data_IF_770993971267
#
_entry.id   IF_770993971267
#
_cell.length_a   1.000
_cell.length_b   1.000
_cell.length_c   1.000
_cell.angle_alpha   90.00
_cell.angle_beta   90.00
_cell.angle_gamma   90.00
#
_symmetry.space_group_name_H-M   'P 1'
#
loop_
_entity.id
_entity.type
_entity.pdbx_description
1 polymer ?
#
# COMPACT_ATOMS: atom_id res chain seq x y z
N UNK A 1 -18.01 -22.96 25.65
CA UNK A 1 -18.34 -20.83 25.72
C UNK A 1 -18.40 -20.87 23.80
N UNK A 2 -19.00 -20.22 23.73
CA UNK A 2 -19.14 -19.60 22.31
C UNK A 2 -18.24 -18.18 22.37
N UNK A 3 -17.76 -18.17 21.13
CA UNK A 3 -16.16 -17.48 20.68
C UNK A 3 -16.86 -15.76 20.76
N UNK A 4 -18.03 -15.76 20.99
CA UNK A 4 -18.15 -14.44 20.86
C UNK A 4 -19.23 -13.61 21.97
N UNK A 5 -19.33 -14.55 23.12
CA UNK A 5 -19.37 -14.58 24.24
C UNK A 5 -19.12 -13.39 25.21
N UNK A 6 -17.92 -13.52 25.13
CA UNK A 6 -17.03 -12.67 25.73
C UNK A 6 -17.31 -10.67 25.40
N UNK A 7 -17.78 -10.46 24.48
CA UNK A 7 -18.16 -9.20 23.68
C UNK A 7 -19.41 -9.01 24.43
N UNK A 8 -20.26 -9.58 24.97
CA UNK A 8 -21.38 -9.74 25.99
C UNK A 8 -21.39 -10.02 27.26
N UNK A 9 -19.95 -9.49 28.23
CA UNK A 9 -19.80 -9.81 29.54
C UNK A 9 -20.28 -11.24 29.94
N UNK A 10 -19.88 -12.27 28.81
CA UNK A 10 -20.14 -13.87 29.82
C UNK A 10 -21.31 -14.55 29.12
N UNK A 11 -22.24 -13.80 28.73
CA UNK A 11 -23.56 -13.88 29.07
C UNK A 11 -24.15 -14.60 27.29
N UNK A 12 -24.99 -15.95 27.46
CA UNK A 12 -25.78 -17.20 26.63
C UNK A 12 -26.83 -16.23 26.31
N UNK A 13 -27.22 -16.01 25.17
CA UNK A 13 -28.59 -15.28 24.37
C UNK A 13 -28.36 -13.73 24.31
N UNK A 14 -29.56 -13.27 23.57
CA UNK A 14 -29.73 -12.26 23.44
C UNK A 14 -30.82 -11.48 24.05
N UNK A 15 -31.35 -10.66 24.78
CA UNK A 15 -32.35 -10.13 25.17
C UNK A 15 -32.47 -8.69 24.07
N UNK A 16 -34.15 -8.87 23.95
CA UNK A 16 -34.57 -7.77 22.53
C UNK A 16 -34.52 -6.49 23.23
N UNK A 17 -34.13 -6.13 22.20
CA UNK A 17 -33.68 -4.00 22.54
C UNK A 17 -34.78 -3.48 23.30
N UNK A 18 -34.73 -3.06 24.54
CA UNK A 18 -35.80 -2.52 25.17
C UNK A 18 -36.07 -1.35 24.28
N UNK A 19 -37.45 -1.27 24.37
CA UNK A 19 -38.22 0.02 23.73
C UNK A 19 -38.11 1.20 24.80
N UNK A 20 -37.55 2.60 24.13
CA UNK A 20 -37.52 3.65 24.90
C UNK A 20 -39.06 4.27 24.70
N UNK A 21 -39.38 4.75 26.18
CA UNK A 21 -40.24 5.42 26.21
C UNK A 21 -40.27 6.45 25.51
N UNK A 22 -39.80 7.27 25.56
CA UNK A 22 -39.80 8.35 24.51
C UNK A 22 -39.05 8.28 23.09
N UNK A 23 -39.70 8.35 22.41
CA UNK A 23 -39.54 8.01 20.61
C UNK A 23 -38.56 9.13 20.07
N UNK A 24 -39.25 10.59 20.26
CA UNK A 24 -38.74 11.58 20.03
C UNK A 24 -37.93 12.43 21.10
N UNK A 25 -36.95 13.61 20.44
CA UNK A 25 -36.22 13.72 21.97
C UNK A 25 -37.18 14.96 22.28
N UNK A 26 -36.52 15.11 23.82
CA UNK A 26 -37.79 15.61 24.69
C UNK A 26 -37.41 16.93 25.06
N UNK A 27 -35.70 17.72 25.02
CA UNK A 27 -34.44 18.45 25.76
C UNK A 27 -34.23 18.80 24.62
N UNK A 28 -34.25 20.06 24.48
CA UNK A 28 -33.38 20.92 23.33
C UNK A 28 -31.69 20.10 23.57
N UNK A 29 -30.56 20.10 22.39
CA UNK A 29 -29.21 19.71 22.54
C UNK A 29 -28.64 20.82 23.68
N UNK A 30 -27.99 20.06 24.02
CA UNK A 30 -27.10 21.56 25.22
C UNK A 30 -25.92 21.82 24.07
N UNK A 31 -25.02 23.32 24.66
CA UNK A 31 -24.27 23.74 24.11
C UNK A 31 -23.58 22.92 23.23
N UNK A 32 -22.51 21.99 23.94
CA UNK A 32 -21.59 20.75 23.39
C UNK A 32 -22.32 19.95 22.81
N UNK A 33 -23.48 19.80 22.73
CA UNK A 33 -24.27 18.63 21.37
C UNK A 33 -24.31 19.75 20.46
N UNK A 34 -24.68 21.11 20.51
CA UNK A 34 -24.98 21.69 19.42
C UNK A 34 -23.44 22.05 18.66
N UNK A 35 -22.53 22.45 19.08
CA UNK A 35 -20.94 22.40 18.49
C UNK A 35 -20.82 21.26 17.95
N UNK A 36 -21.15 20.00 18.74
CA UNK A 36 -20.13 18.70 17.85
C UNK A 36 -21.29 18.51 16.71
N UNK A 37 -22.83 19.19 16.55
CA UNK A 37 -23.86 18.99 15.20
C UNK A 37 -23.25 19.75 14.48
N UNK A 38 -22.61 21.09 14.87
CA UNK A 38 -22.21 22.07 13.59
C UNK A 38 -20.70 21.73 13.38
N UNK A 39 -19.72 20.90 13.63
CA UNK A 39 -18.64 20.71 13.23
C UNK A 39 -19.04 19.24 12.01
N UNK A 40 -20.33 18.93 12.32
CA UNK A 40 -20.49 17.98 11.04
C UNK A 40 -21.30 18.58 9.80
N UNK A 41 -20.94 18.54 8.59
CA UNK A 41 -21.26 18.98 7.84
C UNK A 41 -22.45 18.42 6.98
N UNK A 42 -23.41 18.67 7.46
CA UNK A 42 -24.53 17.53 7.16
C UNK A 42 -25.40 18.86 5.89
N UNK A 43 -26.00 17.89 4.58
CA UNK A 43 -26.48 18.20 3.69
C UNK A 43 -26.06 18.16 2.47
N UNK A 44 -26.44 19.38 1.17
CA UNK A 44 -25.87 19.39 -0.30
C UNK A 44 -25.07 20.73 0.27
N UNK A 45 -23.69 20.92 -0.32
CA UNK A 45 -22.75 21.84 -0.52
C UNK A 45 -23.19 23.06 -1.02
N UNK A 46 -23.25 24.18 -0.94
CA UNK A 46 -22.92 25.88 -1.56
C UNK A 46 -22.69 25.22 -3.14
N UNK A 47 -23.67 25.77 -3.51
CA UNK A 47 -23.46 25.88 -5.65
C UNK A 47 -24.18 24.85 -6.38
N UNK A 48 -24.20 23.77 -5.36
CA UNK A 48 -24.91 22.45 -6.24
C UNK A 48 -26.55 22.81 -6.17
N UNK A 49 -26.95 22.20 -7.15
CA UNK A 49 -28.41 22.24 -7.37
C UNK A 49 -29.27 21.27 -6.60
N UNK A 50 -30.26 21.32 -5.71
CA UNK A 50 -30.74 20.22 -5.36
C UNK A 50 -31.69 19.22 -6.18
N UNK A 51 -31.77 17.93 -5.62
CA UNK A 51 -32.36 16.60 -6.27
C UNK A 51 -34.01 17.55 -6.09
N UNK A 52 -34.48 17.15 -7.15
CA UNK A 52 -36.16 17.21 -6.99
C UNK A 52 -37.07 15.86 -6.81
N UNK A 53 -37.91 15.44 -6.06
CA UNK A 53 -38.72 14.32 -5.79
C UNK A 53 -40.12 14.87 -6.02
N UNK A 54 -40.83 14.25 -7.18
CA UNK A 54 -42.31 14.37 -7.32
C UNK A 54 -42.30 16.18 -7.88
N UNK A 55 -41.38 16.28 -8.26
CA UNK A 55 -41.43 18.30 -8.69
C UNK A 55 -41.07 19.26 -7.67
N UNK A 56 -40.64 18.69 -6.26
CA UNK A 56 -40.56 19.36 -5.23
C UNK A 56 -38.73 19.16 -4.79
N UNK A 57 -38.72 20.79 -4.45
CA UNK A 57 -37.06 20.42 -4.24
C UNK A 57 -37.06 19.67 -2.97
N UNK A 58 -35.80 18.89 -2.65
CA UNK A 58 -35.66 18.41 -1.24
C UNK A 58 -35.15 19.63 -0.52
N UNK A 59 -35.07 19.16 0.86
CA UNK A 59 -34.38 21.40 1.58
C UNK A 59 -33.08 20.45 1.60
N UNK A 60 -31.84 21.58 1.58
CA UNK A 60 -30.94 21.74 1.71
C UNK A 60 -30.34 20.86 3.02
N UNK A 61 -30.48 21.49 3.76
CA UNK A 61 -30.29 20.69 5.10
C UNK A 61 -31.32 19.71 5.30
N UNK A 62 -30.80 18.64 5.96
CA UNK A 62 -31.94 17.56 6.76
C UNK A 62 -32.81 17.97 8.19
N UNK A 63 -34.02 17.59 7.95
CA UNK A 63 -35.16 18.49 8.65
C UNK A 63 -34.53 17.47 10.42
N UNK A 64 -34.22 18.56 11.22
CA UNK A 64 -34.05 17.99 12.64
C UNK A 64 -35.49 17.79 13.13
N UNK A 65 -35.58 16.45 13.87
CA UNK A 65 -36.32 16.36 14.55
C UNK A 65 -36.80 16.88 15.73
N UNK A 66 -38.43 17.24 15.96
CA UNK A 66 -39.22 18.35 16.56
C UNK A 66 -38.97 17.71 18.30
N UNK A 67 -38.55 18.68 18.66
CA UNK A 67 -38.45 18.53 20.42
C UNK A 67 -40.09 18.99 20.74
N UNK A 68 -40.39 17.54 21.47
CA UNK A 68 -41.48 17.26 22.58
C UNK A 68 -41.72 17.86 23.85
N UNK A 69 -41.82 18.55 24.56
CA UNK A 69 -41.54 18.37 26.32
C UNK A 69 -42.62 17.48 26.74
N UNK A 70 -42.08 17.14 28.16
CA UNK A 70 -42.55 16.01 28.71
C UNK A 70 -44.13 16.66 29.12
N UNK A 71 -43.92 18.38 29.40
CA UNK A 71 -45.41 18.46 29.92
C UNK A 71 -46.45 18.37 28.80
N UNK A 72 -45.88 18.43 27.54
CA UNK A 72 -46.84 18.88 26.41
C UNK A 72 -47.22 17.37 25.88
N UNK A 73 -46.52 16.54 26.27
CA UNK A 73 -46.35 15.38 25.81
C UNK A 73 -47.33 14.56 27.30
N UNK A 74 -47.60 14.30 28.45
CA UNK A 74 -48.84 14.53 29.15
C UNK A 74 -50.00 14.94 29.01
N UNK A 75 -50.15 16.55 28.64
CA UNK A 75 -51.20 17.58 27.99
C UNK A 75 -51.92 16.43 26.75
N UNK A 76 -51.02 16.31 25.71
CA UNK A 76 -51.69 15.52 24.83
C UNK A 76 -52.22 14.17 25.03
N UNK A 77 -51.74 13.78 25.85
CA UNK A 77 -51.49 11.81 26.20
C UNK A 77 -53.04 11.62 26.95
N UNK A 78 -52.76 12.60 27.63
CA UNK A 78 -53.14 12.06 28.87
C UNK A 78 -54.46 13.59 29.29
N UNK A 79 -54.16 15.07 29.62
CA UNK A 79 -54.76 15.42 30.15
C UNK A 79 -56.05 16.25 29.19
N UNK A 80 -55.82 16.25 27.61
CA UNK A 80 -56.36 16.31 27.13
C UNK A 80 -57.57 15.35 26.57
N UNK A 81 -56.96 14.02 26.95
CA UNK A 81 -57.92 12.77 26.54
C UNK A 81 -58.66 12.54 28.01
N UNK A 82 -58.79 13.36 29.24
CA UNK A 82 -59.31 13.16 30.20
C UNK A 82 -60.45 13.21 30.01
N UNK A 83 -61.63 12.64 30.39
CA UNK A 83 -63.36 13.16 30.58
C UNK A 83 -63.18 14.10 31.30
N UNK A 84 -64.14 15.56 30.85
CA UNK A 84 -64.16 16.60 31.51
C UNK A 84 -65.25 16.84 32.57
N UNK A 85 -65.94 16.03 32.29
CA UNK A 85 -67.60 16.06 32.59
C UNK A 85 -67.93 14.42 32.92
N UNK A 86 -67.67 13.63 34.11
CA UNK A 86 -68.73 11.97 34.44
C UNK A 86 -69.21 12.34 35.68
N UNK A 87 -70.45 12.08 34.96
CA UNK A 87 -72.07 11.86 36.12
C UNK A 87 -71.79 10.20 36.51
N UNK A 88 -70.84 10.05 37.95
CA UNK A 88 -70.92 8.92 38.59
C UNK A 88 -72.34 8.00 38.51
N UNK A 89 -73.12 8.93 38.89
CA UNK A 89 -74.72 8.30 39.54
C UNK A 89 -75.18 7.26 38.03
N UNK A 90 -75.31 7.71 37.19
CA UNK A 90 -75.68 7.06 35.93
C UNK A 90 -74.66 5.85 35.27
N UNK A 91 -73.96 5.61 35.70
CA UNK A 91 -72.85 4.49 34.68
C UNK A 91 -72.94 3.21 36.03
N UNK A 92 -73.66 2.11 34.75
CA UNK A 92 -72.99 0.79 35.21
C UNK A 92 -71.71 0.35 36.17
N UNK A 93 -71.64 -0.97 36.50
CA UNK A 93 -70.81 -1.12 37.76
C UNK A 93 -69.30 -1.42 36.47
N UNK A 94 -69.51 -1.76 35.24
CA UNK A 94 -68.58 -1.98 34.50
C UNK A 94 -67.69 -1.07 34.36
N UNK A 95 -69.01 -0.30 33.67
CA UNK A 95 -68.16 1.51 33.07
C UNK A 95 -67.56 2.42 33.87
N UNK A 96 -68.01 2.03 35.43
CA UNK A 96 -67.09 2.44 36.63
C UNK A 96 -66.10 1.91 36.71
N UNK A 97 -65.81 0.52 36.44
CA UNK A 97 -64.75 -0.26 36.50
C UNK A 97 -63.73 -0.36 34.82
N UNK A 98 -63.95 0.05 34.65
CA UNK A 98 -63.56 0.94 32.89
C UNK A 98 -62.78 2.14 33.07
N UNK A 99 -63.47 3.31 33.58
CA UNK A 99 -63.02 4.25 34.41
C UNK A 99 -61.86 4.22 34.91
N UNK A 100 -62.03 3.46 36.15
CA UNK A 100 -60.69 3.64 37.29
C UNK A 100 -59.93 2.76 36.58
N UNK A 101 -60.00 1.47 35.89
CA UNK A 101 -58.56 1.17 34.89
C UNK A 101 -57.91 2.20 33.94
N UNK A 102 -58.81 3.27 33.46
CA UNK A 102 -58.45 4.23 32.48
C UNK A 102 -57.60 5.19 33.24
N UNK A 103 -57.96 5.77 34.07
CA UNK A 103 -57.64 6.50 35.34
C UNK A 103 -56.28 6.03 35.64
N UNK A 104 -56.40 4.58 36.42
CA UNK A 104 -54.57 3.59 36.38
C UNK A 104 -53.97 3.80 35.70
N UNK A 105 -54.50 3.62 34.27
CA UNK A 105 -53.58 3.88 33.03
C UNK A 105 -52.77 4.84 32.98
N UNK A 106 -53.72 6.09 33.08
CA UNK A 106 -53.22 7.37 33.08
C UNK A 106 -52.08 7.95 34.07
N UNK A 107 -52.43 7.66 35.28
CA UNK A 107 -51.81 7.55 36.18
C UNK A 107 -50.04 6.78 35.84
N UNK A 108 -50.11 6.11 36.17
CA UNK A 108 -48.50 4.92 35.51
C UNK A 108 -48.13 6.05 34.14
N UNK A 109 -48.59 6.10 33.13
CA UNK A 109 -47.77 6.81 31.94
C UNK A 109 -47.64 7.85 32.17
N UNK A 110 -48.14 8.84 33.28
CA UNK A 110 -47.91 10.11 33.64
C UNK A 110 -46.75 9.99 34.60
N UNK A 111 -46.73 9.08 35.51
CA UNK A 111 -45.53 8.35 36.65
C UNK A 111 -44.33 7.86 35.65
N UNK A 112 -44.36 7.36 34.50
CA UNK A 112 -43.77 7.12 33.57
C UNK A 112 -42.67 8.01 33.06
N UNK A 113 -43.55 8.85 32.59
CA UNK A 113 -42.80 10.16 31.84
C UNK A 113 -42.09 10.32 32.47
N UNK A 114 -42.45 11.13 34.16
CA UNK A 114 -41.89 11.97 34.88
C UNK A 114 -40.50 11.02 35.27
N UNK A 115 -40.91 10.02 35.72
CA UNK A 115 -39.64 8.84 35.89
C UNK A 115 -38.16 8.99 35.13
N UNK A 116 -38.46 9.10 33.91
CA UNK A 116 -38.16 8.46 32.66
C UNK A 116 -37.17 10.25 32.21
N UNK A 117 -37.79 11.49 32.35
CA UNK A 117 -37.49 12.63 32.28
C UNK A 117 -35.89 13.00 33.32
N UNK A 118 -36.39 12.46 34.64
CA UNK A 118 -35.18 12.62 35.66
C UNK A 118 -34.63 11.61 35.28
N UNK A 119 -34.58 10.57 34.94
CA UNK A 119 -33.31 9.36 34.68
C UNK A 119 -32.91 10.06 33.41
N UNK A 120 -33.38 10.84 32.70
CA UNK A 120 -32.74 11.56 31.86
C UNK A 120 -31.74 12.73 31.96
N UNK A 121 -32.05 13.87 33.07
CA UNK A 121 -31.53 14.60 33.48
C UNK A 121 -30.32 14.24 34.50
N UNK A 122 -30.52 13.16 35.59
CA UNK A 122 -29.42 12.37 35.96
C UNK A 122 -28.67 11.80 35.26
N UNK A 123 -28.87 11.32 33.92
CA UNK A 123 -27.74 10.60 33.24
C UNK A 123 -27.43 12.06 32.42
N UNK A 124 -27.30 13.20 32.06
CA UNK A 124 -27.00 13.98 31.39
C UNK A 124 -25.93 14.77 32.23
N UNK A 125 -26.23 15.05 33.33
CA UNK A 125 -25.70 15.78 34.73
C UNK A 125 -24.25 14.57 34.94
N UNK A 126 -24.50 13.15 34.86
CA UNK A 126 -23.57 12.18 34.76
C UNK A 126 -22.39 12.32 33.55
N UNK A 127 -22.72 12.39 32.60
CA UNK A 127 -22.31 12.81 31.61
C UNK A 127 -21.03 13.85 31.86
N UNK A 128 -21.78 14.93 31.57
CA UNK A 128 -21.16 16.75 32.04
C UNK A 128 -19.97 16.30 33.11
N UNK A 129 -19.99 15.78 34.24
CA UNK A 129 -19.40 15.34 35.66
C UNK A 129 -18.29 14.51 34.68
N UNK A 130 -18.45 13.51 34.43
CA UNK A 130 -17.47 12.80 33.32
C UNK A 130 -16.73 13.54 32.62
N UNK A 131 -17.20 14.09 31.85
CA UNK A 131 -16.73 15.12 30.92
C UNK A 131 -15.52 15.83 31.15
N UNK A 132 -15.83 16.65 32.80
CA UNK A 132 -15.18 17.89 33.12
C UNK A 132 -13.98 16.80 34.18
N UNK A 133 -14.33 15.70 34.22
CA UNK A 133 -12.96 14.76 35.13
C UNK A 133 -12.38 14.30 33.50
N UNK A 134 -13.03 14.05 32.80
CA UNK A 134 -11.64 14.04 31.67
C UNK A 134 -10.73 14.79 31.15
N UNK A 135 -11.57 16.24 31.21
CA UNK A 135 -10.90 17.36 30.52
C UNK A 135 -9.66 17.57 32.35
N UNK A 136 -10.17 17.80 33.29
CA UNK A 136 -8.98 17.95 34.34
C UNK A 136 -8.21 16.51 34.29
N UNK A 137 -8.25 15.49 33.89
CA UNK A 137 -7.14 14.40 34.17
C UNK A 137 -6.49 14.74 32.54
N UNK A 138 -6.87 15.49 31.48
CA UNK A 138 -6.14 15.79 30.43
C UNK A 138 -4.97 16.80 30.95
N UNK A 139 -5.50 17.55 31.19
CA UNK A 139 -4.99 19.10 31.96
C UNK A 139 -3.66 19.10 32.81
N UNK A 140 -4.31 17.79 33.73
CA UNK A 140 -3.07 17.29 34.77
C UNK A 140 -2.27 16.40 34.14
N UNK A 141 -2.58 15.62 33.05
CA UNK A 141 -1.51 14.74 32.34
C UNK A 141 -0.46 15.83 31.25
N UNK A 142 -1.02 17.24 30.91
CA UNK A 142 0.00 17.83 30.21
C UNK A 142 0.78 18.33 31.19
N UNK A 143 0.34 18.65 32.32
CA UNK A 143 0.94 19.13 33.82
C UNK A 143 2.10 18.35 34.10
N UNK A 144 1.93 17.17 34.33
CA UNK A 144 3.21 15.77 34.69
C UNK A 144 3.97 16.18 33.31
N UNK A 145 3.54 16.07 32.05
CA UNK A 145 4.86 15.96 31.38
C UNK A 145 5.10 17.02 31.02
N UNK A 146 4.65 18.32 31.49
CA UNK A 146 5.89 19.59 31.99
C UNK A 146 6.75 19.93 32.75
N UNK A 147 6.78 18.37 33.86
CA UNK A 147 7.63 18.77 35.03
C UNK A 147 9.21 18.90 34.47
N UNK A 148 9.05 19.64 35.57
CA UNK A 148 11.01 20.34 35.17
C UNK A 148 11.64 19.54 35.93
N UNK A 149 11.34 18.30 36.45
CA UNK A 149 11.84 17.22 37.44
C UNK A 149 12.13 16.60 36.52
N UNK A 150 11.22 15.87 35.36
CA UNK A 150 11.67 15.09 34.01
C UNK A 150 12.46 15.75 32.85
N UNK A 151 12.12 17.21 32.46
CA UNK A 151 12.92 17.98 31.85
C UNK A 151 14.34 17.82 32.16
N UNK A 152 14.72 17.92 33.07
CA UNK A 152 16.18 17.79 34.12
C UNK A 152 17.03 16.44 33.60
N UNK A 153 15.91 15.55 33.75
CA UNK A 153 16.40 13.71 33.88
C UNK A 153 16.61 13.43 32.82
N UNK A 154 15.98 13.64 31.81
CA UNK A 154 16.17 13.06 30.18
C UNK A 154 17.32 13.50 29.49
N UNK A 155 18.48 12.82 28.82
CA UNK A 155 19.17 13.43 28.04
C UNK A 155 18.67 14.10 26.68
N UNK A 156 18.72 15.25 26.78
CA UNK A 156 18.55 16.20 26.29
C UNK A 156 18.60 15.71 24.11
N UNK A 157 17.72 14.97 23.83
CA UNK A 157 17.62 14.94 22.45
C UNK A 157 17.02 15.83 21.52
N UNK A 158 16.77 17.54 22.12
CA UNK A 158 15.83 18.57 21.41
C UNK A 158 16.72 19.05 20.28
N UNK A 159 17.97 18.95 20.28
CA UNK A 159 18.51 19.02 19.17
C UNK A 159 18.65 18.22 17.97
N UNK A 160 18.25 17.10 17.93
CA UNK A 160 17.62 16.38 16.80
C UNK A 160 16.98 16.15 16.72
N UNK A 161 15.78 16.67 17.46
CA UNK A 161 14.33 16.84 17.48
C UNK A 161 13.96 18.06 16.67
N UNK A 162 14.37 18.89 16.79
CA UNK A 162 14.51 20.09 16.39
C UNK A 162 14.88 20.58 14.92
N UNK A 163 15.88 19.31 14.48
CA UNK A 163 16.73 19.59 13.21
C UNK A 163 15.43 18.70 11.97
N UNK A 164 15.02 19.20 11.46
CA UNK A 164 14.37 18.82 10.08
C UNK A 164 14.56 17.48 9.94
N UNK A 165 13.58 16.55 10.08
CA UNK A 165 13.77 14.96 9.69
C UNK A 165 13.75 14.71 8.12
N UNK A 166 13.56 15.52 7.52
CA UNK A 166 13.32 15.27 6.49
C UNK A 166 14.52 15.98 5.69
N UNK A 167 15.86 16.15 4.89
CA UNK A 167 16.80 16.86 4.61
C UNK A 167 16.01 17.88 4.03
N UNK A 168 16.48 19.34 3.91
CA UNK A 168 15.79 20.22 3.15
C UNK A 168 15.93 19.91 2.02
N UNK A 169 14.65 19.98 1.15
CA UNK A 169 14.26 19.61 -0.81
C UNK A 169 15.55 20.15 -1.08
N UNK A 170 15.82 19.15 -2.23
CA UNK A 170 17.02 18.70 -2.86
C UNK A 170 17.26 19.96 -3.73
N UNK A 171 18.46 21.02 -3.66
CA UNK A 171 18.90 21.29 -4.67
C UNK A 171 18.44 21.63 -6.20
N UNK A 172 17.96 22.79 -6.72
CA UNK A 172 18.09 22.50 -8.25
C UNK A 172 19.04 21.97 -9.06
N UNK A 173 20.23 22.26 -8.69
CA UNK A 173 21.81 21.33 -9.07
C UNK A 173 21.88 20.16 -8.67
N UNK A 174 21.69 19.82 -7.41
CA UNK A 174 21.74 18.46 -7.40
C UNK A 174 20.46 17.52 -8.23
N UNK A 175 19.11 17.89 -8.47
CA UNK A 175 18.04 17.51 -8.85
C UNK A 175 19.09 16.84 -10.54
N UNK A 176 19.52 18.30 -10.87
CA UNK A 176 19.98 18.07 -12.58
C UNK A 176 20.98 17.17 -12.40
N UNK A 177 22.36 17.26 -11.20
CA UNK A 177 23.20 16.11 -11.42
C UNK A 177 22.72 14.18 -11.72
N UNK A 178 21.51 14.08 -10.23
CA UNK A 178 21.11 12.91 -9.97
C UNK A 178 20.09 12.33 -11.60
N UNK A 179 19.70 13.31 -11.77
CA UNK A 179 19.12 13.22 -13.50
C UNK A 179 20.08 12.95 -14.68
N UNK A 180 20.95 13.44 -14.76
CA UNK A 180 21.87 13.26 -15.39
C UNK A 180 22.54 11.68 -15.29
N UNK A 181 22.86 11.58 -13.79
CA UNK A 181 23.01 9.95 -13.46
C UNK A 181 22.46 9.02 -13.66
N UNK A 182 21.09 9.18 -13.56
CA UNK A 182 20.02 8.13 -14.15
C UNK A 182 20.05 7.93 -14.96
N UNK A 183 19.70 9.13 -16.24
CA UNK A 183 19.96 8.57 -17.83
C UNK A 183 21.24 8.17 -18.29
N UNK A 184 22.24 8.25 -17.46
CA UNK A 184 23.72 7.23 -18.11
C UNK A 184 23.03 6.14 -17.70
N UNK A 185 22.98 5.49 -16.62
CA UNK A 185 22.70 4.54 -15.88
C UNK A 185 21.95 3.40 -16.79
N UNK A 186 20.63 4.45 -17.35
CA UNK A 186 19.38 3.76 -18.17
C UNK A 186 20.17 3.84 -19.51
N UNK A 187 21.11 4.49 -19.96
CA UNK A 187 21.93 4.25 -21.50
C UNK A 187 22.68 3.35 -21.45
N UNK A 188 23.74 3.07 -20.56
CA UNK A 188 24.73 2.02 -20.37
C UNK A 188 23.94 0.49 -20.02
N UNK A 189 22.98 0.84 -19.69
CA UNK A 189 22.19 -0.60 -19.45
C UNK A 189 22.12 -1.11 -20.57
N UNK A 190 21.07 0.42 -21.63
CA UNK A 190 20.68 -0.73 -23.06
C UNK A 190 21.54 -0.45 -23.40
N UNK A 191 22.99 -0.31 -23.50
CA UNK A 191 24.04 -0.15 -24.46
C UNK A 191 24.74 -1.74 -24.20
N UNK A 192 24.89 -2.04 -23.28
CA UNK A 192 24.89 -3.22 -22.65
C UNK A 192 24.28 -4.58 -23.31
N UNK A 193 22.97 -4.43 -22.93
CA UNK A 193 21.80 -5.06 -23.78
C UNK A 193 22.27 -5.13 -24.85
N UNK A 194 22.26 -4.31 -26.13
CA UNK A 194 22.39 -4.40 -27.67
C UNK A 194 23.77 -4.76 -27.83
N UNK A 195 25.15 -4.80 -26.96
CA UNK A 195 26.14 -5.47 -27.55
C UNK A 195 26.37 -7.07 -26.92
N UNK A 196 25.65 -7.28 -25.93
CA UNK A 196 24.80 -8.63 -26.43
C UNK A 196 23.91 -9.74 -27.09
N UNK A 197 22.98 -8.27 -27.49
CA UNK A 197 22.42 -8.77 -28.97
C UNK A 197 23.24 -8.79 -29.97
N UNK A 198 24.13 -7.74 -30.25
CA UNK A 198 25.47 -8.40 -31.11
C UNK A 198 26.05 -9.16 -31.15
N UNK A 199 26.49 -9.89 -30.08
CA UNK A 199 27.91 -10.60 -29.65
C UNK A 199 26.69 -11.99 -30.39
N UNK A 200 25.04 -12.33 -29.61
CA UNK A 200 24.45 -13.05 -30.28
C UNK A 200 24.16 -13.64 -31.72
N UNK A 201 24.21 -12.32 -32.60
CA UNK A 201 23.92 -12.35 -34.00
C UNK A 201 25.37 -12.39 -34.53
N UNK A 202 26.49 -12.10 -33.62
CA UNK A 202 27.82 -12.70 -34.46
C UNK A 202 28.25 -14.55 -34.35
N UNK A 203 27.92 -14.38 -32.87
CA UNK A 203 27.73 -15.74 -32.81
C UNK A 203 26.80 -17.08 -33.94
N UNK A 204 25.74 -16.41 -33.79
CA UNK A 204 24.83 -17.22 -35.15
C UNK A 204 25.49 -16.97 -36.01
N UNK A 205 25.87 -15.78 -36.67
CA UNK A 205 27.20 -15.34 -38.00
C UNK A 205 28.42 -16.57 -37.79
N UNK A 206 28.87 -16.86 -36.68
CA UNK A 206 30.12 -17.99 -36.76
C UNK A 206 29.73 -19.71 -37.09
N UNK A 207 28.36 -19.76 -36.49
CA UNK A 207 27.84 -20.88 -36.55
C UNK A 207 26.76 -21.01 -37.54
N UNK A 208 26.72 -20.39 -38.59
CA UNK A 208 25.43 -20.46 -39.77
C UNK A 208 26.84 -20.73 -41.07
N UNK A 209 27.96 -20.98 -40.62
CA UNK A 209 28.71 -21.32 -41.93
C UNK A 209 28.71 -23.35 -41.52
N UNK A 210 28.01 -23.64 -40.57
CA UNK A 210 27.61 -24.91 -40.49
C UNK A 210 26.10 -25.16 -40.17
N UNK A 211 25.61 -24.23 -41.04
CA UNK A 211 24.21 -24.98 -41.41
C UNK A 211 24.22 -25.10 -42.51
N UNK A 212 23.48 -26.20 -42.68
CA UNK A 212 22.84 -26.89 -44.35
C UNK A 212 21.61 -26.07 -44.90
N UNK A 213 21.99 -25.33 -45.66
CA UNK A 213 21.46 -24.36 -46.33
C UNK A 213 20.67 -24.77 -47.95
N UNK A 214 21.51 -25.01 -48.64
CA UNK A 214 21.50 -26.32 -49.62
C UNK A 214 20.92 -27.90 -49.49
N UNK A 215 20.62 -28.45 -50.71
CA UNK A 215 20.57 -29.70 -51.22
C UNK A 215 21.73 -30.53 -50.93
N UNK A 216 23.04 -30.06 -51.78
CA UNK A 216 24.12 -30.33 -51.97
C UNK A 216 24.75 -30.57 -50.14
N UNK A 217 24.23 -29.45 -49.54
CA UNK A 217 25.00 -29.85 -48.13
C UNK A 217 24.22 -30.46 -47.56
N UNK A 218 23.72 -30.62 -47.34
CA UNK A 218 23.00 -31.90 -46.45
C UNK A 218 23.25 -33.04 -46.95
N UNK A 219 23.24 -33.63 -48.25
CA UNK A 219 24.30 -34.74 -48.95
C UNK A 219 25.48 -34.70 -48.21
N UNK A 220 26.48 -34.20 -48.44
CA UNK A 220 27.69 -33.97 -47.50
C UNK A 220 27.81 -34.29 -46.09
N UNK A 221 26.44 -33.37 -45.35
CA UNK A 221 26.53 -33.26 -43.99
C UNK A 221 26.10 -35.13 -43.16
N UNK A 222 25.01 -35.44 -44.30
CA UNK A 222 24.71 -37.06 -43.93
C UNK A 222 26.20 -38.21 -44.49
N UNK A 223 26.73 -37.23 -45.30
CA UNK A 223 28.19 -38.74 -45.82
C UNK A 223 29.05 -38.68 -44.54
N UNK A 224 28.87 -37.32 -43.86
CA UNK A 224 29.85 -37.07 -43.05
C UNK A 224 29.34 -37.49 -41.42
N UNK A 225 28.13 -37.08 -41.40
CA UNK A 225 27.41 -37.41 -40.22
C UNK A 225 27.31 -39.25 -39.89
N UNK A 226 27.27 -39.88 -40.68
CA UNK A 226 27.08 -41.37 -41.05
C UNK A 226 28.93 -42.10 -41.19
N UNK A 227 29.35 -41.40 -41.83
CA UNK A 227 31.06 -42.32 -42.18
C UNK A 227 31.74 -41.82 -41.43
N UNK A 228 32.34 -40.44 -40.76
CA UNK A 228 33.22 -39.76 -39.86
C UNK A 228 33.18 -39.73 -38.83
N UNK A 229 31.75 -39.49 -38.32
CA UNK A 229 31.06 -38.95 -37.15
C UNK A 229 30.55 -40.45 -36.18
N UNK A 230 29.98 -41.13 -36.92
CA UNK A 230 29.84 -42.56 -36.27
C UNK A 230 31.25 -43.09 -35.59
N UNK A 231 32.16 -42.73 -36.35
CA UNK A 231 33.21 -43.52 -36.03
C UNK A 231 33.96 -42.29 -34.53
N UNK A 232 33.66 -41.48 -34.66
CA UNK A 232 34.35 -40.51 -33.56
C UNK A 232 33.05 -40.52 -32.81
N UNK A 233 31.78 -40.32 -32.78
CA UNK A 233 30.75 -40.94 -31.60
C UNK A 233 31.22 -42.04 -30.44
N UNK A 234 31.22 -43.43 -31.44
CA UNK A 234 31.93 -44.85 -30.94
C UNK A 234 32.91 -44.93 -30.28
N UNK A 235 34.06 -43.51 -30.32
CA UNK A 235 34.99 -43.17 -29.49
C UNK A 235 34.89 -42.47 -28.32
N UNK A 236 33.96 -41.71 -28.48
CA UNK A 236 33.34 -40.42 -27.82
C UNK A 236 32.88 -41.30 -26.48
N UNK A 237 31.63 -42.13 -27.08
CA UNK A 237 31.13 -43.14 -26.06
C UNK A 237 31.90 -44.16 -25.60
N UNK A 238 32.63 -44.57 -25.75
CA UNK A 238 33.81 -45.48 -25.04
C UNK A 238 34.98 -44.73 -24.45
N UNK A 239 35.02 -43.41 -24.39
CA UNK A 239 35.79 -42.66 -23.69
C UNK A 239 34.82 -42.01 -22.58
N UNK A 240 33.74 -41.77 -22.75
CA UNK A 240 33.10 -41.33 -21.80
C UNK A 240 32.46 -42.56 -21.19
N UNK A 241 32.47 -43.27 -21.16
CA UNK A 241 32.25 -44.70 -20.26
C UNK A 241 33.63 -44.90 -19.48
N UNK A 242 34.98 -44.80 -20.28
CA UNK A 242 36.55 -44.76 -19.21
C UNK A 242 36.51 -43.68 -18.82
N UNK A 243 35.94 -42.44 -18.72
CA UNK A 243 36.15 -41.00 -18.24
C UNK A 243 34.99 -41.27 -16.76
N UNK A 244 34.10 -42.04 -17.10
CA UNK A 244 33.32 -42.28 -16.00
C UNK A 244 34.04 -43.25 -14.74
N UNK A 245 34.78 -44.23 -15.24
CA UNK A 245 35.72 -45.56 -14.55
C UNK A 245 37.04 -44.50 -13.90
N UNK A 246 37.47 -43.51 -14.39
CA UNK A 246 38.88 -42.95 -13.97
C UNK A 246 38.62 -41.52 -13.99
N UNK A 247 38.66 -41.09 -12.39
CA UNK A 247 38.31 -39.34 -12.59
C UNK A 247 39.80 -38.70 -12.70
N UNK A 248 40.99 -39.32 -12.25
CA UNK A 248 42.18 -38.21 -12.85
C UNK A 248 42.87 -38.03 -14.37
N UNK A 249 41.92 -38.62 -15.80
CA UNK A 249 42.02 -38.16 -16.25
C UNK A 249 41.65 -37.18 -17.26
N UNK A 250 40.40 -36.53 -16.71
CA UNK A 250 39.31 -35.44 -16.71
C UNK A 250 39.68 -34.35 -16.54
N UNK A 251 40.62 -33.99 -15.88
CA UNK A 251 40.66 -32.76 -15.05
C UNK A 251 42.03 -31.56 -16.64
N UNK A 252 42.42 -32.58 -17.65
CA UNK A 252 43.50 -31.57 -18.43
C UNK A 252 42.46 -31.27 -19.69
N UNK A 253 41.39 -31.89 -19.89
CA UNK A 253 40.93 -31.44 -21.62
C UNK A 253 39.51 -30.48 -20.86
N UNK A 254 38.97 -30.89 -19.56
CA UNK A 254 38.15 -29.50 -19.27
C UNK A 254 39.24 -28.68 -18.90
N UNK A 255 39.89 -28.35 -18.56
CA UNK A 255 41.05 -27.34 -18.10
C UNK A 255 41.09 -26.80 -19.74
N UNK A 256 42.05 -27.33 -20.91
CA UNK A 256 41.51 -26.94 -22.03
C UNK A 256 40.62 -26.13 -23.15
N UNK A 257 39.25 -26.81 -22.57
CA UNK A 257 37.65 -26.64 -23.12
C UNK A 257 37.61 -24.71 -22.01
N UNK A 258 37.73 -24.88 -20.90
CA UNK A 258 37.83 -23.83 -19.80
C UNK A 258 38.73 -22.70 -20.27
N UNK A 259 40.31 -23.01 -20.77
CA UNK A 259 41.44 -22.09 -20.76
C UNK A 259 40.92 -21.93 -22.36
N UNK A 260 40.62 -22.20 -23.17
CA UNK A 260 40.32 -21.74 -25.10
C UNK A 260 38.83 -20.89 -24.06
N UNK A 261 38.07 -21.23 -23.54
CA UNK A 261 36.72 -20.08 -22.96
C UNK A 261 37.07 -18.39 -22.41
N UNK A 262 38.17 -18.93 -21.43
CA UNK A 262 38.76 -17.97 -21.04
C UNK A 262 39.46 -16.85 -21.49
N UNK A 263 40.70 -17.68 -22.49
CA UNK A 263 41.31 -16.97 -23.73
C UNK A 263 40.33 -15.78 -24.57
N UNK A 264 38.83 -16.60 -24.88
CA UNK A 264 38.33 -16.15 -25.99
C UNK A 264 37.40 -15.09 -24.81
N UNK A 265 37.30 -15.23 -23.42
CA UNK A 265 36.40 -13.67 -23.12
C UNK A 265 37.54 -12.46 -22.65
N UNK A 266 38.98 -13.25 -22.60
CA UNK A 266 39.93 -12.23 -22.51
C UNK A 266 40.31 -11.94 -23.38
N UNK A 267 40.62 -12.23 -24.58
CA UNK A 267 40.76 -11.43 -25.74
C UNK A 267 39.77 -11.13 -26.85
N UNK A 268 38.31 -10.74 -26.08
CA UNK A 268 36.91 -10.66 -27.20
C UNK A 268 36.73 -11.62 -27.98
N UNK A 269 37.16 -12.57 -28.02
CA UNK A 269 36.88 -13.91 -29.30
C UNK A 269 35.67 -14.87 -28.47
N UNK A 270 35.47 -15.62 -29.73
CA UNK A 270 34.23 -16.65 -29.39
C UNK A 270 34.60 -17.27 -30.41
N UNK A 271 34.91 -18.65 -29.84
CA UNK A 271 35.38 -20.10 -30.34
C UNK A 271 36.66 -19.79 -31.39
N UNK A 272 37.20 -18.97 -31.09
CA UNK A 272 38.67 -19.06 -31.76
C UNK A 272 38.63 -18.18 -32.55
N UNK A 273 37.68 -17.22 -32.79
CA UNK A 273 37.02 -16.52 -33.84
C UNK A 273 37.25 -14.96 -33.40
N UNK A 274 36.99 -14.09 -34.39
CA UNK A 274 36.81 -12.48 -33.73
C UNK A 274 35.57 -11.97 -33.03
N UNK A 275 35.36 -11.37 -31.91
CA UNK A 275 34.95 -11.06 -31.35
C UNK A 275 34.29 -9.68 -31.61
N UNK A 276 33.13 -9.06 -30.69
CA UNK A 276 32.23 -7.99 -31.53
C UNK A 276 33.58 -6.84 -31.66
N UNK A 277 33.96 -7.00 -30.00
CA UNK A 277 35.43 -5.41 -29.90
C UNK A 277 36.09 -5.47 -31.06
N UNK A 278 36.69 -6.77 -31.56
CA UNK A 278 38.12 -6.49 -32.80
C UNK A 278 37.29 -6.27 -33.98
N UNK A 279 35.40 -6.50 -33.81
CA UNK A 279 35.11 -6.25 -35.35
C UNK A 279 34.88 -4.93 -35.08
N UNK A 280 34.58 -4.83 -33.80
CA UNK A 280 34.21 -2.71 -34.05
C UNK A 280 35.62 -1.98 -34.17
N UNK A 281 36.49 -2.28 -33.57
CA UNK A 281 37.96 -1.68 -33.84
C UNK A 281 38.15 -1.62 -35.20
N UNK A 282 37.89 -2.75 -36.16
CA UNK A 282 38.47 -2.85 -37.51
C UNK A 282 37.13 -1.69 -38.20
N UNK A 283 36.34 -1.24 -37.91
CA UNK A 283 35.03 -0.98 -38.42
C UNK A 283 35.39 0.57 -38.03
N UNK A 284 35.61 0.75 -37.19
CA UNK A 284 36.51 1.86 -36.15
C UNK A 284 37.42 2.64 -36.80
N UNK A 285 38.32 1.87 -37.76
CA UNK A 285 39.87 2.30 -37.88
C UNK A 285 40.81 2.88 -37.03
N UNK A 286 40.65 2.58 -35.65
CA UNK A 286 41.01 2.91 -34.28
C UNK A 286 42.41 2.03 -34.38
N UNK A 287 41.92 0.76 -34.73
CA UNK A 287 43.27 -0.03 -34.77
C UNK A 287 44.66 0.31 -36.04
N UNK A 288 43.88 0.40 -37.06
CA UNK A 288 45.00 0.91 -37.97
C UNK A 288 45.52 2.77 -37.27
N UNK A 289 45.09 3.65 -36.79
CA UNK A 289 45.17 4.75 -36.26
C UNK A 289 46.70 4.36 -35.39
N UNK A 290 46.37 3.70 -34.53
CA UNK A 290 47.10 3.29 -33.34
C UNK A 290 48.52 2.58 -33.98
N UNK A 291 47.84 1.39 -34.84
CA UNK A 291 49.48 0.92 -35.65
C UNK A 291 49.75 1.96 -36.33
N UNK A 292 49.73 2.75 -37.01
CA UNK A 292 50.46 3.71 -38.00
C UNK A 292 51.09 4.77 -36.89
N UNK A 293 50.39 5.41 -35.48
CA UNK A 293 51.24 6.06 -34.71
C UNK A 293 52.31 4.64 -33.64
N UNK A 294 51.88 3.71 -33.64
CA UNK A 294 52.77 3.15 -32.94
C UNK A 294 54.47 2.65 -34.10
N UNK A 295 53.94 2.56 -35.22
CA UNK A 295 55.25 2.53 -36.11
C UNK A 295 55.71 4.04 -36.40
N UNK A 296 55.33 4.82 -36.61
CA UNK A 296 55.42 5.94 -36.28
C UNK A 296 56.62 6.73 -34.96
N UNK A 297 55.98 6.53 -34.23
CA UNK A 297 56.74 6.44 -32.56
C UNK A 297 57.63 5.37 -32.35
N UNK A 298 58.15 4.09 -33.04
CA UNK A 298 59.28 3.11 -33.18
C UNK A 298 60.31 3.55 -34.07
N UNK A 299 59.88 3.77 -34.79
CA UNK A 299 60.71 4.86 -36.29
C UNK A 299 61.15 5.70 -35.31
N UNK A 300 60.88 6.59 -34.61
CA UNK A 300 61.30 7.44 -34.70
C UNK A 300 62.11 7.19 -33.35
N UNK A 301 61.96 6.43 -32.50
CA UNK A 301 62.91 5.76 -31.31
C UNK A 301 63.85 5.56 -32.11
N UNK A 302 64.31 4.35 -32.85
CA UNK A 302 64.90 4.02 -33.86
C UNK A 302 65.79 4.92 -34.44
N UNK A 303 65.59 5.80 -35.12
CA UNK A 303 66.38 7.16 -35.68
C UNK A 303 67.03 7.67 -34.37
N UNK A 304 66.55 7.94 -32.94
CA UNK A 304 67.54 8.42 -31.63
C UNK A 304 68.60 7.48 -31.33
N UNK A 305 68.84 6.09 -31.57
CA UNK A 305 69.31 5.38 -31.00
C UNK A 305 70.63 5.13 -32.12
N UNK A 306 70.67 5.56 -33.07
CA UNK A 306 71.64 5.35 -34.01
C UNK A 306 72.35 6.80 -34.67
N UNK A 307 71.94 7.91 -33.60
CA UNK A 307 72.61 9.11 -33.88
C UNK A 307 73.59 9.20 -32.67
N UNK A 308 73.79 7.76 -31.48
CA UNK A 308 74.90 7.83 -30.72
C UNK A 308 76.00 6.77 -30.22
#
# INVERSE_FOLDING_TARGET
>A
MGKNVLKYGGKSGVLPKPRPIFKTPIRQPNRFEQQQLAKIEEGYAEGVPVPKINGKPIPRMPKRPQVITVEQRIKWNIDDLEPKKVNYKGLTEDQKWKMNRDQIRRDFLREAYLKEAERLKKIDELTETKRKNDLEAAERAKQEIKSEHIELSIPTIEKLLEGKMVKISRTREERQLRQAKKDLNRRSHELISMENQAEQILDLYHASGKFITTIEELEKAIHQAFEVDVAAFDSSVSTVQSRLFRPSASSTLVYETSESMIVDKVLGGINGKPGLEQVKEVLSGEREEFRRRAQLQASAQASSSTEN
#
